data_IF_722352822837
#
_entry.id   IF_722352822837
#
_cell.length_a   1.000
_cell.length_b   1.000
_cell.length_c   1.000
_cell.angle_alpha   90.00
_cell.angle_beta   90.00
_cell.angle_gamma   90.00
#
_symmetry.space_group_name_H-M   'P 1'
#
loop_
_entity.id
_entity.type
_entity.pdbx_description
1 polymer ?
#
# COMPACT_ATOMS: atom_id res chain seq x y z
N UNK A 1 -66.24 42.22 9.72
CA UNK A 1 -66.71 41.78 8.25
C UNK A 1 -65.06 40.94 7.87
N UNK A 2 -65.03 39.37 7.82
CA UNK A 2 -64.18 39.05 6.94
C UNK A 2 -63.78 38.50 6.46
N UNK A 3 -62.05 38.05 6.45
CA UNK A 3 -61.18 38.36 5.54
C UNK A 3 -61.29 36.82 4.87
N UNK A 4 -60.51 37.33 2.81
CA UNK A 4 -60.36 36.38 1.99
C UNK A 4 -59.54 35.38 2.41
N UNK A 5 -59.66 34.28 2.26
CA UNK A 5 -58.77 33.01 2.55
C UNK A 5 -58.08 33.07 1.94
N UNK A 6 -56.44 32.97 2.65
CA UNK A 6 -55.17 31.88 2.12
C UNK A 6 -55.50 30.53 1.83
N UNK A 7 -55.52 30.44 0.21
CA UNK A 7 -55.08 29.06 -0.56
C UNK A 7 -53.86 28.92 -0.39
N UNK A 8 -53.21 27.90 1.05
CA UNK A 8 -51.86 27.34 0.29
C UNK A 8 -52.31 26.68 -0.58
N UNK A 9 -51.57 26.61 -1.82
CA UNK A 9 -51.02 25.70 -2.60
C UNK A 9 -49.13 25.03 -2.99
N UNK A 10 -49.65 24.04 -1.98
CA UNK A 10 -48.34 23.10 -2.09
C UNK A 10 -47.75 22.79 -3.39
N UNK A 11 -46.61 23.11 -3.58
CA UNK A 11 -46.08 22.58 -4.60
C UNK A 11 -45.14 21.75 -3.87
N UNK A 12 -45.53 20.22 -3.64
CA UNK A 12 -44.55 18.87 -2.64
C UNK A 12 -44.19 18.11 -4.56
N UNK A 13 -43.08 18.27 -4.53
CA UNK A 13 -42.36 16.69 -5.10
C UNK A 13 -42.40 17.03 -6.85
N UNK A 14 -41.56 17.59 -7.67
CA UNK A 14 -40.91 17.03 -8.89
C UNK A 14 -39.29 16.83 -8.94
N UNK A 15 -38.89 16.36 -7.62
CA UNK A 15 -37.33 16.16 -7.81
C UNK A 15 -37.30 13.98 -7.51
N UNK A 16 -38.11 13.28 -7.90
CA UNK A 16 -37.97 12.01 -7.46
C UNK A 16 -38.09 11.08 -8.92
N UNK A 17 -38.00 11.46 -10.14
CA UNK A 17 -38.49 10.94 -11.51
C UNK A 17 -37.69 11.17 -12.53
N UNK A 18 -36.24 11.49 -12.23
CA UNK A 18 -35.08 11.73 -13.31
C UNK A 18 -34.06 10.60 -12.45
N UNK A 19 -33.84 10.34 -11.64
CA UNK A 19 -32.67 9.69 -10.93
C UNK A 19 -32.53 8.24 -10.75
N UNK A 20 -34.26 7.88 -11.01
CA UNK A 20 -34.04 5.88 -11.41
C UNK A 20 -34.08 5.67 -12.72
N UNK A 21 -34.35 6.50 -13.73
CA UNK A 21 -33.86 6.42 -14.90
C UNK A 21 -32.84 6.25 -15.60
N UNK A 22 -32.07 6.88 -15.24
CA UNK A 22 -30.84 7.22 -15.28
C UNK A 22 -29.55 5.51 -14.67
N UNK A 23 -30.29 5.31 -13.36
CA UNK A 23 -29.84 4.22 -12.64
C UNK A 23 -30.05 2.86 -13.67
N UNK A 24 -31.06 2.94 -13.99
CA UNK A 24 -31.88 1.98 -14.43
C UNK A 24 -31.33 1.46 -15.92
N UNK A 25 -30.85 2.61 -16.57
CA UNK A 25 -29.76 2.68 -17.78
C UNK A 25 -28.81 2.16 -17.71
N UNK A 26 -27.92 2.54 -16.76
CA UNK A 26 -27.01 2.27 -16.19
C UNK A 26 -26.40 0.67 -15.80
N UNK A 27 -27.70 0.70 -15.31
CA UNK A 27 -27.52 -1.10 -15.01
C UNK A 27 -28.22 -2.16 -16.06
N UNK A 28 -28.64 -1.56 -17.04
CA UNK A 28 -28.81 -2.47 -18.41
C UNK A 28 -27.72 -2.40 -19.27
N UNK A 29 -26.69 -1.29 -19.05
CA UNK A 29 -25.36 -1.43 -20.09
C UNK A 29 -24.35 -1.92 -19.14
N UNK A 30 -24.09 -1.65 -17.72
CA UNK A 30 -23.09 -3.12 -17.47
C UNK A 30 -23.31 -4.26 -17.16
N UNK A 31 -24.67 -4.77 -17.46
CA UNK A 31 -25.06 -6.56 -17.11
C UNK A 31 -25.02 -7.33 -18.32
N UNK A 32 -24.31 -6.46 -19.67
CA UNK A 32 -24.11 -7.53 -20.90
C UNK A 32 -22.93 -7.65 -21.40
N UNK A 33 -21.90 -7.21 -21.19
CA UNK A 33 -20.29 -7.32 -21.67
C UNK A 33 -19.09 -7.21 -20.75
N UNK A 34 -19.13 -7.18 -19.30
CA UNK A 34 -18.16 -7.87 -18.61
C UNK A 34 -18.59 -8.11 -17.64
N UNK A 35 -18.84 -9.87 -17.00
CA UNK A 35 -18.57 -10.28 -16.32
C UNK A 35 -17.51 -11.73 -16.28
N UNK A 36 -16.12 -10.42 -16.37
CA UNK A 36 -15.14 -11.03 -15.88
C UNK A 36 -14.86 -11.06 -14.53
N UNK A 37 -15.36 -12.58 -13.62
CA UNK A 37 -15.19 -12.36 -12.31
C UNK A 37 -13.67 -11.67 -12.12
N UNK A 38 -13.91 -10.30 -11.11
CA UNK A 38 -12.74 -9.92 -10.74
C UNK A 38 -12.13 -10.86 -9.90
N UNK A 39 -10.64 -11.28 -9.64
CA UNK A 39 -9.78 -12.05 -8.68
C UNK A 39 -10.30 -11.34 -7.44
N UNK A 40 -10.86 -10.07 -7.34
CA UNK A 40 -11.21 -9.45 -5.70
C UNK A 40 -12.59 -10.64 -5.11
N UNK A 41 -12.80 -12.19 -5.35
CA UNK A 41 -13.88 -12.55 -4.87
C UNK A 41 -13.59 -13.51 -3.54
N UNK A 42 -11.97 -13.34 -3.57
CA UNK A 42 -11.44 -14.30 -2.15
C UNK A 42 -11.29 -13.24 -1.31
N UNK A 43 -11.33 -11.84 -1.58
CA UNK A 43 -10.98 -10.84 -0.28
C UNK A 43 -12.52 -10.48 0.25
N UNK A 44 -11.68 -11.06 1.10
CA UNK A 44 -13.16 -10.63 2.24
C UNK A 44 -12.57 -8.82 3.25
N UNK A 45 -13.80 -7.82 2.80
CA UNK A 45 -13.72 -6.57 3.09
C UNK A 45 -13.87 -6.20 4.47
N UNK A 46 -13.10 -5.87 5.36
CA UNK A 46 -12.71 -5.45 6.80
C UNK A 46 -12.98 -4.29 6.78
N UNK A 47 -14.01 -3.92 8.19
CA UNK A 47 -13.92 -1.99 8.35
C UNK A 47 -13.43 -2.08 9.71
N UNK A 48 -12.01 -2.08 9.52
CA UNK A 48 -10.90 -1.45 10.65
C UNK A 48 -10.98 -0.07 11.16
N UNK A 49 -11.48 -0.54 12.65
CA UNK A 49 -11.11 1.20 12.90
C UNK A 49 -9.74 1.26 13.47
N UNK A 50 -9.14 2.25 13.07
CA UNK A 50 -7.77 2.64 13.19
C UNK A 50 -7.59 3.74 14.12
N UNK A 51 -6.94 4.24 15.13
CA UNK A 51 -6.56 5.51 15.54
C UNK A 51 -5.62 6.27 14.50
N UNK A 52 -6.23 7.70 14.78
CA UNK A 52 -6.08 8.82 13.84
C UNK A 52 -4.41 9.00 13.22
N UNK A 53 -3.49 8.69 14.40
CA UNK A 53 -1.94 8.17 14.21
C UNK A 53 -1.77 7.57 13.52
N UNK A 54 -2.06 6.19 13.78
CA UNK A 54 -1.78 4.89 13.33
C UNK A 54 -1.93 5.21 12.02
N UNK A 55 -3.39 5.56 11.38
CA UNK A 55 -3.59 5.50 10.07
C UNK A 55 -2.72 6.45 9.75
N UNK A 56 -2.67 7.85 9.66
CA UNK A 56 -1.47 8.54 9.07
C UNK A 56 0.25 7.82 9.15
N UNK A 57 0.26 6.93 10.12
CA UNK A 57 1.54 6.61 9.94
C UNK A 57 1.72 5.35 8.65
N UNK A 58 0.25 4.34 8.61
CA UNK A 58 0.28 3.32 7.34
C UNK A 58 0.47 4.74 6.19
N UNK A 59 0.01 5.63 5.98
CA UNK A 59 -0.35 6.33 4.68
C UNK A 59 0.95 6.82 4.13
N UNK A 60 2.11 7.52 4.71
CA UNK A 60 3.41 7.43 5.28
C UNK A 60 4.23 6.71 4.38
N UNK A 61 4.23 5.47 5.36
CA UNK A 61 4.95 4.08 4.67
C UNK A 61 4.38 3.75 3.43
N UNK A 62 3.23 3.61 3.30
CA UNK A 62 2.63 3.48 2.18
C UNK A 62 3.33 4.13 0.73
N UNK A 63 4.03 5.77 0.74
CA UNK A 63 3.83 6.17 0.22
C UNK A 63 5.61 6.17 -0.19
N UNK A 64 6.05 5.83 0.81
CA UNK A 64 7.54 5.89 0.95
C UNK A 64 7.85 4.62 0.35
N UNK A 65 6.76 3.71 0.62
CA UNK A 65 6.93 1.90 0.10
C UNK A 65 6.54 1.58 -2.12
N UNK A 66 5.99 2.82 -2.47
CA UNK A 66 5.58 3.07 -3.31
C UNK A 66 4.27 1.91 -3.32
N UNK A 67 3.72 1.53 -2.26
CA UNK A 67 2.55 0.65 -2.15
C UNK A 67 1.15 1.50 -2.34
N UNK A 68 0.15 0.91 -2.62
CA UNK A 68 -1.02 1.32 -2.11
C UNK A 68 -1.49 0.84 -0.34
N UNK A 69 -2.33 1.67 0.14
CA UNK A 69 -2.26 1.53 1.62
C UNK A 69 -2.69 0.07 2.06
N UNK A 70 -3.43 -0.38 0.96
CA UNK A 70 -3.86 -2.07 1.60
C UNK A 70 -3.06 -2.93 1.32
N UNK A 71 -2.40 -2.69 0.35
CA UNK A 71 -0.77 -3.47 0.34
C UNK A 71 0.51 -3.33 1.42
N UNK A 72 0.53 -2.42 1.74
CA UNK A 72 1.28 -1.81 3.39
C UNK A 72 0.61 -2.75 3.94
N UNK A 73 -0.71 -2.45 4.18
CA UNK A 73 -1.53 -3.25 5.58
C UNK A 73 -1.19 -4.51 5.32
N UNK A 74 -1.56 -5.63 4.59
CA UNK A 74 -1.20 -7.13 3.88
C UNK A 74 0.39 -6.71 4.34
N UNK A 75 0.99 -6.28 3.41
CA UNK A 75 2.64 -6.70 3.77
C UNK A 75 2.93 -6.64 5.54
N UNK A 76 2.48 -6.01 6.19
CA UNK A 76 2.95 -5.68 7.68
C UNK A 76 1.78 -6.81 8.32
N UNK A 77 1.18 -7.26 8.04
CA UNK A 77 0.22 -8.11 8.58
C UNK A 77 1.04 -9.68 8.38
N UNK A 78 1.13 -9.94 7.34
CA UNK A 78 1.50 -10.88 6.67
C UNK A 78 3.11 -10.87 7.20
N UNK A 79 4.05 -10.11 7.67
CA UNK A 79 5.67 -10.12 7.95
C UNK A 79 5.34 -10.57 9.65
N UNK A 80 3.71 -10.01 10.41
CA UNK A 80 3.73 -10.57 11.73
C UNK A 80 3.53 -11.94 12.05
N UNK A 81 2.80 -12.72 11.29
CA UNK A 81 3.15 -13.92 10.85
C UNK A 81 3.83 -14.89 10.41
N UNK A 82 4.56 -14.43 9.50
CA UNK A 82 6.29 -14.73 9.44
C UNK A 82 6.71 -15.43 10.54
N UNK A 83 7.47 -16.37 10.86
CA UNK A 83 8.08 -16.85 11.82
C UNK A 83 9.84 -15.93 11.31
N UNK A 84 10.52 -15.37 11.99
CA UNK A 84 11.91 -14.39 11.97
C UNK A 84 12.72 -15.93 12.27
N UNK A 85 12.57 -16.57 11.04
CA UNK A 85 13.87 -17.68 10.77
C UNK A 85 14.75 -16.84 10.12
N UNK A 86 15.49 -16.77 11.26
CA UNK A 86 16.76 -16.28 10.67
C UNK A 86 17.63 -17.68 10.18
N UNK A 87 17.81 -17.66 8.75
CA UNK A 87 19.01 -18.99 8.50
C UNK A 87 20.41 -18.15 9.38
N UNK A 88 20.42 -18.78 10.40
CA UNK A 88 22.10 -18.56 11.04
C UNK A 88 23.02 -19.21 10.26
N UNK A 89 23.01 -19.71 9.43
CA UNK A 89 23.91 -20.35 8.30
C UNK A 89 24.30 -19.42 7.49
N UNK A 90 23.20 -19.26 6.86
CA UNK A 90 23.58 -18.33 5.87
C UNK A 90 24.32 -16.67 5.98
N UNK A 91 23.72 -16.18 7.31
CA UNK A 91 24.18 -14.70 7.80
C UNK A 91 25.30 -15.23 8.23
N UNK A 92 25.98 -16.39 9.10
CA UNK A 92 27.41 -16.98 9.14
C UNK A 92 28.08 -17.37 7.22
N UNK A 93 27.35 -17.53 6.95
CA UNK A 93 28.58 -17.98 4.87
C UNK A 93 28.64 -16.69 5.06
N UNK A 94 27.68 -15.30 4.87
CA UNK A 94 27.92 -14.50 4.25
C UNK A 94 28.97 -13.23 5.39
N UNK A 95 28.97 -13.59 6.73
CA UNK A 95 30.16 -12.78 7.32
C UNK A 95 31.04 -13.43 6.75
N UNK A 96 31.28 -14.47 6.73
CA UNK A 96 32.46 -14.87 6.60
C UNK A 96 33.34 -14.65 5.34
N UNK A 97 32.26 -14.25 4.14
CA UNK A 97 32.84 -13.84 2.72
C UNK A 97 33.19 -12.40 3.15
N UNK A 98 32.45 -11.81 3.98
CA UNK A 98 32.60 -10.51 4.27
C UNK A 98 33.61 -10.10 5.28
N UNK A 99 34.22 -11.18 5.84
CA UNK A 99 35.58 -10.60 6.51
C UNK A 99 37.01 -11.21 5.49
N UNK A 100 36.80 -12.06 5.02
CA UNK A 100 37.85 -12.98 3.72
C UNK A 100 38.22 -11.51 3.45
N UNK A 101 36.81 -10.84 2.50
CA UNK A 101 37.47 -9.97 1.68
C UNK A 101 37.96 -8.50 2.44
N UNK A 102 37.71 -8.42 3.35
CA UNK A 102 38.28 -7.36 4.58
C UNK A 102 39.69 -7.35 4.95
N UNK A 103 39.84 -8.91 5.30
CA UNK A 103 41.40 -9.47 5.11
C UNK A 103 42.39 -9.14 3.78
N UNK A 104 41.71 -9.56 2.49
CA UNK A 104 42.16 -9.58 1.37
C UNK A 104 42.69 -7.88 1.15
N UNK A 105 41.58 -7.35 1.60
CA UNK A 105 41.70 -5.54 1.16
C UNK A 105 43.16 -4.76 2.10
N UNK A 106 43.34 -5.77 2.91
CA UNK A 106 44.63 -5.13 4.35
C UNK A 106 45.63 -5.51 3.30
N UNK A 107 45.72 -6.53 3.10
CA UNK A 107 47.09 -7.11 2.80
C UNK A 107 47.18 -6.15 1.22
N UNK A 108 46.12 -6.37 0.42
CA UNK A 108 46.61 -5.07 -0.66
C UNK A 108 47.07 -4.06 -0.42
N UNK A 109 46.39 -3.47 0.76
CA UNK A 109 46.65 -1.94 0.96
C UNK A 109 48.15 -1.70 1.42
N UNK A 110 48.64 -2.89 2.42
CA UNK A 110 49.62 -3.14 2.92
C UNK A 110 50.85 -3.13 1.41
N UNK A 111 50.45 -4.21 0.46
CA UNK A 111 51.52 -4.26 -0.83
C UNK A 111 51.59 -2.93 -1.15
N UNK A 112 50.53 -2.31 -1.85
CA UNK A 112 50.97 -1.10 -2.26
C UNK A 112 51.51 -0.06 -1.33
N UNK A 113 51.63 0.19 -0.04
CA UNK A 113 52.41 0.83 0.31
C UNK A 113 53.92 0.21 0.33
N UNK A 114 54.01 -0.51 0.68
CA UNK A 114 55.43 -1.13 0.13
C UNK A 114 56.00 -0.84 -1.07
N UNK A 115 55.46 -0.89 -2.56
CA UNK A 115 55.81 -0.88 -3.55
C UNK A 115 55.68 0.96 -3.84
N UNK A 116 55.31 1.41 -3.47
CA UNK A 116 55.78 3.17 -3.22
C UNK A 116 56.78 3.32 -2.58
N UNK A 117 57.19 2.68 -1.60
CA UNK A 117 57.89 3.08 -0.61
C UNK A 117 59.76 2.91 -1.78
N UNK A 118 59.67 1.82 -2.75
CA UNK A 118 60.77 1.23 -3.31
C UNK A 118 61.10 2.18 -4.52
N UNK A 119 60.00 2.96 -4.95
CA UNK A 119 60.17 3.45 -6.10
C UNK A 119 60.67 5.61 -5.35
N UNK A 120 61.06 6.21 -4.19
CA UNK A 120 61.44 6.66 -3.84
C UNK A 120 63.37 6.90 -3.48
N UNK A 121 63.97 6.02 -3.80
CA UNK A 121 65.51 6.21 -3.85
C UNK A 121 65.82 6.15 -5.39
#
# INVERSE_FOLDING_TARGET
>A
MPSPQRHAFTIKAQHASVNSTVKAFFKRCYTRRMAQLTPQDDYLKTALRLPRELHSRIQEAAAKSGRSMNAELIHRLESSFQPTTIDESAVADRLLIMLRRAAQLEMEFERQQMDLDLDSE
#
